data_IF_579644107469
#
_entry.id   IF_579644107469
#
_cell.length_a   1.000
_cell.length_b   1.000
_cell.length_c   1.000
_cell.angle_alpha   90.00
_cell.angle_beta   90.00
_cell.angle_gamma   90.00
#
_symmetry.space_group_name_H-M   'P 1'
#
loop_
_entity.id
_entity.type
_entity.pdbx_description
1 polymer ?
#
# COMPACT_ATOMS: atom_id res chain seq x y z
N UNK A 1 29.38 -7.77 -27.83
CA UNK A 1 27.98 -7.38 -28.58
C UNK A 1 27.76 -6.50 -27.89
N UNK A 2 27.74 -4.80 -27.92
CA UNK A 2 26.60 -3.89 -27.50
C UNK A 2 25.25 -4.21 -27.82
N UNK A 3 24.26 -4.24 -26.95
CA UNK A 3 23.29 -4.28 -26.32
C UNK A 3 22.47 -3.57 -27.26
N UNK A 4 21.49 -3.26 -27.95
CA UNK A 4 21.55 -2.52 -28.90
C UNK A 4 20.25 -1.77 -28.10
N UNK A 5 20.31 -0.57 -27.49
CA UNK A 5 18.84 0.49 -26.88
C UNK A 5 18.16 0.76 -27.79
N UNK A 6 16.79 0.49 -27.54
CA UNK A 6 15.53 0.74 -28.54
C UNK A 6 14.63 1.86 -27.74
N UNK A 7 13.22 2.17 -28.67
CA UNK A 7 12.52 2.59 -27.65
C UNK A 7 11.65 1.77 -27.27
N UNK A 8 11.33 0.24 -28.17
CA UNK A 8 11.24 -1.28 -27.09
C UNK A 8 11.47 -1.50 -25.86
N UNK A 9 12.78 -0.74 -25.59
CA UNK A 9 13.21 -1.03 -24.43
C UNK A 9 12.55 -0.43 -23.04
N UNK A 10 12.15 1.07 -23.24
CA UNK A 10 11.13 1.47 -22.28
C UNK A 10 9.97 0.87 -22.22
N UNK A 11 9.61 0.52 -20.91
CA UNK A 11 8.42 0.11 -20.50
C UNK A 11 7.53 1.13 -19.65
N UNK A 12 6.39 1.40 -20.03
CA UNK A 12 5.50 2.26 -19.22
C UNK A 12 4.49 1.32 -18.44
N UNK A 13 4.64 1.44 -16.73
CA UNK A 13 3.37 0.64 -15.97
C UNK A 13 2.62 1.35 -15.74
N UNK A 14 1.55 0.28 -15.11
CA UNK A 14 0.14 1.11 -15.52
C UNK A 14 -0.43 0.62 -14.54
N UNK A 15 -1.30 1.68 -13.77
CA UNK A 15 -2.51 0.98 -12.91
C UNK A 15 -1.50 1.00 -11.39
N UNK A 16 -1.86 -0.17 -10.77
CA UNK A 16 -0.60 -0.93 -9.60
C UNK A 16 0.45 -1.42 -9.93
N UNK A 17 0.97 -1.55 -11.59
CA UNK A 17 2.11 -2.07 -11.66
C UNK A 17 3.13 -1.45 -10.67
N UNK A 18 3.38 -0.24 -11.06
CA UNK A 18 4.61 0.48 -10.75
C UNK A 18 4.46 -0.10 -9.35
N UNK A 19 4.11 0.16 -8.47
CA UNK A 19 3.41 -0.18 -6.47
C UNK A 19 3.92 -1.64 -6.64
N UNK A 20 3.42 -2.22 -6.90
CA UNK A 20 3.76 -4.40 -7.35
C UNK A 20 5.45 -4.16 -7.96
N UNK A 21 5.99 -3.29 -8.71
CA UNK A 21 7.80 -3.54 -9.02
C UNK A 21 8.20 -2.53 -8.14
N UNK A 22 8.34 -1.63 -7.68
CA UNK A 22 8.66 -1.06 -6.76
C UNK A 22 8.33 -0.85 -5.24
N UNK A 23 7.80 -1.52 -4.59
CA UNK A 23 7.15 -1.49 -3.82
C UNK A 23 7.69 -0.56 -2.25
N UNK A 24 9.08 -0.30 -2.32
CA UNK A 24 9.92 0.03 -1.25
C UNK A 24 9.84 1.29 -1.75
N UNK A 25 8.87 2.30 -2.19
CA UNK A 25 8.77 3.75 -2.27
C UNK A 25 7.64 3.99 -2.23
N UNK A 26 6.46 2.80 -1.90
CA UNK A 26 5.43 3.31 -1.82
C UNK A 26 4.62 2.74 -0.16
N UNK A 27 5.62 1.56 0.53
CA UNK A 27 5.22 1.15 2.02
C UNK A 27 6.88 0.49 2.59
N UNK A 28 6.57 0.37 3.55
CA UNK A 28 7.79 -0.20 4.20
C UNK A 28 7.65 -2.12 4.07
N UNK A 29 8.63 -1.91 3.52
CA UNK A 29 9.12 -3.39 3.02
C UNK A 29 9.25 -4.20 4.06
N UNK A 30 9.51 -4.77 5.06
CA UNK A 30 10.11 -4.75 6.58
C UNK A 30 9.30 -5.68 6.96
N UNK A 31 8.67 -4.94 7.51
CA UNK A 31 6.64 -5.16 8.21
C UNK A 31 5.51 -4.66 7.71
N UNK A 32 4.07 -5.33 7.55
CA UNK A 32 3.19 -5.17 6.45
C UNK A 32 2.58 -4.00 7.53
N UNK A 33 3.25 -3.67 8.93
CA UNK A 33 2.45 -2.21 9.61
C UNK A 33 1.88 -1.59 9.05
N UNK A 34 3.08 -0.39 7.83
CA UNK A 34 2.75 1.04 7.36
C UNK A 34 1.06 0.36 6.47
N UNK A 35 1.36 -0.81 5.91
CA UNK A 35 0.26 -0.42 5.36
C UNK A 35 -1.64 -0.91 5.90
N UNK A 36 -1.40 -1.40 7.40
CA UNK A 36 -2.30 -1.27 8.56
C UNK A 36 -2.95 0.05 8.87
N UNK A 37 -1.56 0.96 8.92
CA UNK A 37 -1.48 2.62 9.01
C UNK A 37 -2.24 3.02 7.98
N UNK A 38 -2.03 2.71 6.46
CA UNK A 38 -2.88 3.81 5.88
C UNK A 38 -4.61 3.75 6.05
N UNK A 39 -4.71 2.08 6.45
CA UNK A 39 -6.25 1.47 6.63
C UNK A 39 -6.80 2.72 7.67
N UNK A 40 -6.10 2.48 8.64
CA UNK A 40 -6.54 3.16 10.29
C UNK A 40 -6.54 4.42 10.04
N UNK A 41 -5.63 5.03 9.32
CA UNK A 41 -5.60 6.99 8.94
C UNK A 41 -6.54 7.17 7.96
N UNK A 42 -6.98 6.50 7.35
CA UNK A 42 -8.03 7.01 6.80
C UNK A 42 -9.63 6.54 7.45
N UNK A 43 -9.91 5.56 8.75
CA UNK A 43 -11.00 5.57 9.34
C UNK A 43 -10.23 6.58 10.58
N UNK A 44 -9.41 7.35 10.98
CA UNK A 44 -8.92 8.64 11.65
C UNK A 44 -9.30 9.55 10.90
N UNK A 45 -9.30 10.32 9.73
CA UNK A 45 -10.26 11.34 8.51
C UNK A 45 -11.75 10.99 8.75
N UNK A 46 -11.88 10.00 8.52
CA UNK A 46 -13.68 10.01 9.30
C UNK A 46 -13.89 10.30 10.62
N UNK A 47 -12.92 9.95 11.33
CA UNK A 47 -13.27 10.47 13.39
C UNK A 47 -13.03 11.83 13.02
N UNK A 48 -12.30 12.61 12.93
CA UNK A 48 -11.72 13.96 12.30
C UNK A 48 -12.90 14.92 12.00
N UNK A 49 -13.46 14.04 10.80
CA UNK A 49 -14.62 14.72 10.14
C UNK A 49 -16.05 14.43 10.49
N UNK A 50 -15.87 13.70 11.89
CA UNK A 50 -16.84 13.43 13.03
C UNK A 50 -17.83 12.43 12.74
N UNK A 51 -17.67 11.74 11.77
CA UNK A 51 -18.32 10.33 10.75
C UNK A 51 -18.13 9.50 11.60
N UNK A 52 -17.37 9.08 11.98
CA UNK A 52 -16.55 7.55 12.86
C UNK A 52 -16.62 8.67 14.25
N UNK A 53 -16.63 7.05 15.46
CA UNK A 53 -16.68 7.91 16.54
C UNK A 53 -16.00 6.64 17.36
N UNK A 54 -15.64 5.24 16.46
CA UNK A 54 -14.84 4.14 16.84
C UNK A 54 -14.11 3.40 16.23
N UNK A 55 -12.87 2.74 15.89
CA UNK A 55 -12.22 2.29 15.36
C UNK A 55 -12.02 1.08 15.99
N UNK A 56 -12.14 -0.46 15.29
CA UNK A 56 -11.80 -1.46 15.93
C UNK A 56 -11.11 -2.05 14.88
N UNK A 57 -9.51 -2.33 15.61
CA UNK A 57 -8.46 -3.16 14.56
C UNK A 57 -8.67 -4.42 15.29
N UNK A 58 -8.61 -5.77 14.29
CA UNK A 58 -8.43 -7.10 14.73
C UNK A 58 -7.01 -7.86 13.80
N UNK A 59 -6.44 -8.33 14.59
CA UNK A 59 -4.83 -8.95 14.13
C UNK A 59 -5.68 -10.36 13.84
N UNK A 60 -5.80 -11.60 12.94
CA UNK A 60 -6.34 -12.56 12.97
C UNK A 60 -5.10 -13.77 13.31
N UNK A 61 -5.15 -14.59 13.37
CA UNK A 61 -4.21 -15.62 13.96
C UNK A 61 -3.19 -16.19 12.19
N UNK A 62 -4.20 -16.17 11.24
CA UNK A 62 -3.06 -16.20 9.57
C UNK A 62 -2.46 -14.97 9.86
N UNK A 63 -2.68 -13.64 10.41
CA UNK A 63 -1.44 -12.62 10.39
C UNK A 63 -2.05 -11.76 9.64
N UNK A 64 -3.53 -12.00 8.82
CA UNK A 64 -4.95 -11.25 7.96
C UNK A 64 -5.13 -9.95 9.23
N UNK A 65 -5.28 -8.73 8.28
CA UNK A 65 -5.79 -7.79 9.97
C UNK A 65 -6.93 -6.99 9.19
N UNK A 66 -8.17 -6.65 10.03
CA UNK A 66 -9.02 -5.89 9.65
C UNK A 66 -9.30 -4.47 10.26
N UNK A 67 -10.15 -3.65 9.85
CA UNK A 67 -9.74 -2.57 10.35
C UNK A 67 -11.80 -2.37 9.93
N UNK A 68 -12.44 -1.87 11.61
CA UNK A 68 -13.98 -1.73 10.95
C UNK A 68 -14.10 0.15 11.62
#
# INVERSE_FOLDING_TARGET
MTQSYTASDIEVLSGLEPVRRRPGMYTHTQRPNHLAHEVIDNSVDEAIAGYCKQIDVTLFKDGSLQVE
#
